data_IF_277838750905
#
_entry.id   IF_277838750905
#
_cell.length_a   1.000
_cell.length_b   1.000
_cell.length_c   1.000
_cell.angle_alpha   90.00
_cell.angle_beta   90.00
_cell.angle_gamma   90.00
#
_symmetry.space_group_name_H-M   'P 1'
#
loop_
_entity.id
_entity.type
_entity.pdbx_description
1 polymer ?
#
# COMPACT_ATOMS: atom_id res chain seq x y z
N UNK A 1 13.37 16.64 14.59
CA UNK A 1 12.49 16.42 14.29
C UNK A 1 12.23 14.84 13.92
N UNK A 2 11.41 13.87 14.89
CA UNK A 2 11.36 13.03 13.85
C UNK A 2 10.72 12.56 12.56
N UNK A 3 10.82 12.08 11.76
CA UNK A 3 10.10 11.83 10.84
C UNK A 3 9.02 10.23 11.15
N UNK A 4 7.79 10.20 10.17
CA UNK A 4 7.11 9.41 10.21
C UNK A 4 6.89 8.93 8.84
N UNK A 5 6.35 7.71 8.83
CA UNK A 5 5.90 7.17 7.36
C UNK A 5 4.95 6.03 7.87
N UNK A 6 4.36 5.76 6.70
CA UNK A 6 3.04 4.61 7.14
C UNK A 6 3.45 3.29 6.25
N UNK A 7 3.32 2.27 6.30
CA UNK A 7 3.20 1.13 5.70
C UNK A 7 1.86 0.09 5.86
N UNK A 8 1.38 -0.03 4.86
CA UNK A 8 -0.37 -0.38 5.04
C UNK A 8 -0.26 -1.62 4.04
N UNK A 9 -1.11 -2.62 5.25
CA UNK A 9 -1.31 -4.08 4.64
C UNK A 9 -2.70 -4.08 3.60
N UNK A 10 -3.36 -3.16 3.42
CA UNK A 10 -4.59 -3.11 2.96
C UNK A 10 -5.47 -4.18 3.39
N UNK A 11 -5.60 -3.88 4.61
CA UNK A 11 -6.73 -4.72 5.42
C UNK A 11 -8.08 -5.14 5.22
N UNK A 12 -8.46 -5.95 4.64
CA UNK A 12 -9.81 -6.01 4.15
C UNK A 12 -11.07 -6.04 6.07
N UNK A 13 -11.81 -5.17 6.03
CA UNK A 13 -12.38 -5.24 7.50
C UNK A 13 -13.33 -6.28 6.89
N UNK A 14 -13.73 -7.00 8.65
CA UNK A 14 -14.97 -8.24 8.77
C UNK A 14 -16.20 -7.20 8.03
N UNK A 15 -16.49 -8.35 7.10
CA UNK A 15 -18.20 -8.15 6.48
C UNK A 15 -17.88 -6.70 5.08
N UNK A 16 -16.61 -6.92 4.87
CA UNK A 16 -16.07 -5.87 3.92
C UNK A 16 -15.49 -6.31 2.83
N UNK A 17 -15.19 -5.64 1.67
CA UNK A 17 -15.01 -5.65 -0.03
C UNK A 17 -13.45 -5.27 -0.25
N UNK A 18 -12.95 -6.03 -1.36
CA UNK A 18 -12.36 -5.55 -1.57
C UNK A 18 -11.80 -3.87 -2.34
N UNK A 19 -12.58 -3.87 -2.82
CA UNK A 19 -13.42 -2.39 -3.65
C UNK A 19 -13.13 -1.63 -2.70
N UNK A 20 -13.68 -1.69 -0.74
CA UNK A 20 -13.42 -1.10 0.26
C UNK A 20 -12.13 -1.06 0.68
N UNK A 21 -11.49 -1.69 0.82
CA UNK A 21 -9.96 -2.13 1.15
C UNK A 21 -9.19 -1.48 0.42
N UNK A 22 -9.50 -1.20 -0.78
CA UNK A 22 -8.60 -0.35 -1.94
C UNK A 22 -8.88 1.35 -1.77
N UNK A 23 -10.05 1.49 -0.95
CA UNK A 23 -10.45 3.55 -1.29
C UNK A 23 -10.44 3.71 -0.06
N UNK A 24 -10.02 2.69 1.37
CA UNK A 24 -9.22 3.24 2.56
C UNK A 24 -8.03 3.27 2.31
N UNK A 25 -7.27 2.18 1.41
CA UNK A 25 -5.54 2.77 0.93
C UNK A 25 -5.27 3.72 0.91
N UNK A 26 -6.43 4.25 -0.70
CA UNK A 26 -6.40 5.62 -0.88
C UNK A 26 -6.55 6.52 -0.26
N UNK A 27 -7.25 6.76 0.89
CA UNK A 27 -8.14 7.21 1.71
C UNK A 27 -6.72 7.81 2.65
N UNK A 28 -6.01 6.65 3.61
CA UNK A 28 -4.90 6.53 4.47
C UNK A 28 -4.32 7.55 3.49
N UNK A 29 -3.80 7.60 2.19
CA UNK A 29 -2.51 7.93 1.33
C UNK A 29 -2.64 9.33 1.58
N UNK A 30 -3.68 9.52 1.10
CA UNK A 30 -3.79 11.35 0.78
C UNK A 30 -4.00 11.42 2.28
N UNK A 31 -4.66 10.95 3.48
CA UNK A 31 -4.31 11.84 4.86
C UNK A 31 -2.99 11.73 5.15
N UNK A 32 -1.75 10.22 5.05
CA UNK A 32 -0.81 10.72 5.41
C UNK A 32 0.13 11.99 4.53
N UNK A 33 -0.40 12.00 3.13
CA UNK A 33 0.31 13.37 2.06
C UNK A 33 0.00 14.40 2.90
N UNK A 34 -1.10 14.85 3.36
CA UNK A 34 -1.59 15.82 4.22
C UNK A 34 -0.65 16.18 5.14
N UNK A 35 -0.37 15.26 5.97
CA UNK A 35 0.29 15.48 7.73
C UNK A 35 1.38 15.51 7.63
N UNK A 36 2.19 15.33 5.74
CA UNK A 36 3.94 15.67 5.64
C UNK A 36 4.60 14.24 6.46
N UNK A 37 3.94 13.11 5.87
CA UNK A 37 4.07 12.27 5.89
C UNK A 37 5.61 11.36 4.86
N UNK A 38 6.76 11.47 5.29
CA UNK A 38 7.79 10.97 4.23
C UNK A 38 7.55 9.83 3.12
N UNK A 39 6.79 9.29 3.39
CA UNK A 39 6.38 7.84 2.99
C UNK A 39 5.65 6.89 2.61
N UNK A 40 4.58 6.13 1.94
CA UNK A 40 3.64 5.54 1.93
C UNK A 40 4.04 3.93 1.58
N UNK A 41 4.24 2.88 1.95
CA UNK A 41 4.72 1.30 2.04
C UNK A 41 3.37 0.71 1.97
N UNK A 42 3.32 -0.09 0.86
CA UNK A 42 2.04 -1.60 0.88
C UNK A 42 3.31 -2.75 0.93
N UNK A 43 2.52 -3.35 1.86
CA UNK A 43 3.19 -4.61 2.16
C UNK A 43 2.49 -6.08 1.24
N UNK A 44 3.20 -7.14 0.88
CA UNK A 44 2.86 -7.88 -0.28
C UNK A 44 2.78 -9.49 1.01
N UNK A 45 1.47 -9.79 0.31
CA UNK A 45 0.64 -10.88 1.66
C UNK A 45 -0.23 -11.53 0.51
N UNK A 46 0.12 -13.17 0.79
CA UNK A 46 -0.81 -13.74 -0.38
C UNK A 46 -1.79 -15.01 0.99
N UNK A 47 -2.67 -15.51 0.44
CA UNK A 47 -3.63 -16.37 0.62
C UNK A 47 -3.77 -16.07 2.14
N UNK A 48 -4.03 -14.82 2.55
CA UNK A 48 -4.79 -14.32 3.76
C UNK A 48 -5.97 -13.12 3.47
N UNK A 49 -6.80 -14.11 3.61
CA UNK A 49 -8.52 -13.20 3.44
C UNK A 49 -8.88 -11.60 3.66
N UNK A 50 -7.81 -11.37 5.38
CA UNK A 50 -7.89 -10.37 5.60
C UNK A 50 -7.41 -9.01 4.51
N UNK A 51 -6.12 -9.21 4.02
CA UNK A 51 -5.72 -8.52 3.63
C UNK A 51 -5.65 -8.57 1.53
N UNK A 52 -4.92 -7.29 1.24
CA UNK A 52 -5.59 -7.49 -0.42
C UNK A 52 -4.55 -6.91 -0.73
N UNK A 53 -2.99 -7.00 -0.42
CA UNK A 53 -1.18 -6.25 -1.00
C UNK A 53 -1.17 -6.84 -1.79
N UNK A 54 -1.54 -8.51 -2.38
CA UNK A 54 -0.53 -9.13 -2.89
C UNK A 54 -0.11 -8.84 -4.17
N UNK A 55 -0.98 -7.86 -5.03
CA UNK A 55 -0.16 -7.50 -6.06
C UNK A 55 0.00 -6.10 -5.87
N UNK A 56 1.54 -6.02 -5.29
CA UNK A 56 1.85 -4.81 -4.60
C UNK A 56 2.03 -3.67 -5.34
N UNK A 57 2.80 -4.28 -6.79
CA UNK A 57 2.86 -3.12 -8.01
C UNK A 57 1.58 -2.24 -8.62
N UNK A 58 0.47 -2.92 -8.76
CA UNK A 58 -0.61 -2.26 -8.75
C UNK A 58 -1.45 -1.80 -7.51
N UNK A 59 -1.41 -2.34 -6.52
CA UNK A 59 -2.06 -0.73 -5.22
C UNK A 59 -1.03 0.10 -5.59
N UNK A 60 0.25 -0.19 -5.90
CA UNK A 60 0.96 1.27 -5.38
C UNK A 60 0.87 2.50 -6.85
N UNK A 61 0.34 1.69 -7.61
CA UNK A 61 -0.38 2.72 -9.15
C UNK A 61 -1.61 3.04 -8.80
N UNK A 62 -2.17 2.59 -7.95
CA UNK A 62 -3.48 3.20 -6.91
C UNK A 62 -2.92 3.90 -6.27
N UNK A 63 -2.11 3.98 -5.60
CA UNK A 63 -1.60 4.86 -4.45
C UNK A 63 -0.98 5.91 -4.92
N UNK A 64 -0.35 6.02 -6.48
CA UNK A 64 0.32 7.34 -6.95
C UNK A 64 -0.98 7.94 -7.30
N UNK A 65 -1.82 7.62 -8.04
CA UNK A 65 -3.22 8.15 -8.80
C UNK A 65 -3.93 8.83 -7.82
N UNK A 66 -4.18 8.19 -6.34
CA UNK A 66 -4.76 8.98 -5.12
C UNK A 66 -3.85 10.25 -4.72
N UNK A 67 -2.06 10.33 -4.83
CA UNK A 67 -1.43 11.47 -4.07
C UNK A 67 -0.66 12.11 -5.40
N UNK A 68 0.04 13.02 -4.57
CA UNK A 68 0.76 13.95 -5.32
C UNK A 68 2.01 14.22 -5.07
N UNK A 69 2.89 14.01 -3.83
CA UNK A 69 4.32 14.78 -3.86
C UNK A 69 4.73 13.41 -2.61
N UNK A 70 4.04 12.64 -1.61
CA UNK A 70 4.60 11.63 -0.90
C UNK A 70 4.91 10.61 -1.59
N UNK A 71 6.31 9.73 -1.19
CA UNK A 71 6.79 8.90 -1.86
C UNK A 71 6.23 7.40 -1.44
N UNK A 72 5.87 6.85 -2.90
CA UNK A 72 5.43 5.76 -2.35
C UNK A 72 6.52 4.43 -2.86
N UNK A 73 6.27 3.48 -2.00
CA UNK A 73 7.06 2.06 -2.19
C UNK A 73 6.50 0.47 -1.69
N UNK A 74 7.38 -0.36 -2.16
CA UNK A 74 7.02 -1.82 -1.34
C UNK A 74 7.66 -1.64 -0.36
N UNK A 75 6.86 -2.15 1.05
CA UNK A 75 7.55 -2.57 2.26
C UNK A 75 7.25 -3.90 2.92
N UNK A 76 7.29 -4.97 2.26
CA UNK A 76 8.38 -5.44 1.08
C UNK A 76 7.58 -6.29 -0.01
N UNK A 77 8.47 -6.17 -1.15
CA UNK A 77 8.17 -7.57 -2.15
C UNK A 77 8.84 -8.66 -1.69
N UNK A 78 7.87 -9.75 -1.99
CA UNK A 78 8.31 -11.26 -1.46
C UNK A 78 9.57 -11.65 -2.82
N UNK A 79 10.71 -10.51 -2.78
CA UNK A 79 11.67 -10.50 -4.02
C UNK A 79 11.99 -12.24 -4.45
N UNK A 80 12.36 -13.31 -3.22
CA UNK A 80 12.58 -14.94 -3.98
C UNK A 80 11.61 -15.73 -4.38
N UNK A 81 10.51 -14.55 -4.88
CA UNK A 81 8.93 -15.52 -5.43
C UNK A 81 9.21 -14.73 -6.72
N UNK A 82 9.78 -13.97 -7.05
CA UNK A 82 9.35 -12.81 -8.49
C UNK A 82 10.62 -13.07 -9.20
N UNK A 83 10.70 -12.79 -10.63
CA UNK A 83 11.96 -13.20 -11.66
C UNK A 83 12.04 -11.37 -11.09
N UNK A 84 13.81 -11.60 -11.15
CA UNK A 84 13.88 -9.96 -10.42
C UNK A 84 13.86 -9.07 -12.02
N UNK A 85 13.64 -9.78 -13.38
CA UNK A 85 13.20 -9.09 -14.63
C UNK A 85 11.92 -8.11 -14.84
N UNK A 86 11.38 -9.03 -13.94
CA UNK A 86 9.48 -8.39 -13.42
C UNK A 86 9.34 -7.19 -12.61
N UNK A 87 10.06 -6.78 -11.97
CA UNK A 87 10.42 -6.13 -10.84
C UNK A 87 10.74 -4.67 -11.43
#
# INVERSE_FOLDING_TARGET
MTRFSVLDLVPVREGGTLGEAFAATADLARAAERVVCDRFWVAEHHAMDGIAGGATAVVLAHVGNATSRIRIGSGGIMLPNHTPFQI
#
